data_IF_788344784321
#
_entry.id   IF_788344784321
#
_cell.length_a   1.000
_cell.length_b   1.000
_cell.length_c   1.000
_cell.angle_alpha   90.00
_cell.angle_beta   90.00
_cell.angle_gamma   90.00
#
_symmetry.space_group_name_H-M   'P 1'
#
loop_
_entity.id
_entity.type
_entity.pdbx_description
1 polymer ?
#
# COMPACT_ATOMS: atom_id res chain seq x y z
N UNK A 1 -65.24 11.03 -5.73
CA UNK A 1 -64.44 11.21 -6.79
C UNK A 1 -63.34 11.91 -6.36
N UNK A 2 -63.46 12.68 -4.89
CA UNK A 2 -62.21 13.20 -4.13
C UNK A 2 -61.22 12.13 -3.10
N UNK A 3 -61.62 11.17 -2.92
CA UNK A 3 -60.50 10.13 -2.20
C UNK A 3 -59.77 9.85 -2.98
N UNK A 4 -59.94 9.15 -4.55
CA UNK A 4 -59.11 9.06 -5.40
C UNK A 4 -57.92 9.68 -5.62
N UNK A 5 -58.04 10.99 -5.38
CA UNK A 5 -57.18 11.99 -5.97
C UNK A 5 -56.17 11.94 -5.21
N UNK A 6 -56.51 12.13 -3.97
CA UNK A 6 -55.66 12.10 -2.53
C UNK A 6 -54.73 11.14 -2.32
N UNK A 7 -55.06 9.80 -2.68
CA UNK A 7 -54.55 8.72 -2.65
C UNK A 7 -53.48 8.71 -3.55
N UNK A 8 -53.48 9.07 -5.27
CA UNK A 8 -52.47 9.37 -5.55
C UNK A 8 -51.46 10.39 -5.75
N UNK A 9 -51.94 11.06 -4.93
CA UNK A 9 -50.71 12.31 -4.57
C UNK A 9 -50.20 11.79 -3.15
N UNK A 10 -50.44 11.34 -2.14
CA UNK A 10 -50.05 10.57 -1.60
C UNK A 10 -48.83 9.59 -1.94
N UNK A 11 -49.41 9.04 -3.08
CA UNK A 11 -48.75 7.95 -3.58
C UNK A 11 -47.51 8.23 -4.33
N UNK A 12 -47.72 9.33 -4.91
CA UNK A 12 -46.58 10.17 -5.88
C UNK A 12 -45.70 10.80 -4.72
N UNK A 13 -46.10 11.55 -3.71
CA UNK A 13 -45.14 12.28 -2.92
C UNK A 13 -43.99 11.21 -2.02
N UNK A 14 -44.93 9.97 -1.59
CA UNK A 14 -44.38 8.83 -0.79
C UNK A 14 -42.99 8.72 -1.78
N UNK A 15 -43.41 8.57 -3.06
CA UNK A 15 -42.42 7.52 -4.22
C UNK A 15 -41.07 9.07 -4.06
N UNK A 16 -41.64 9.79 -4.55
CA UNK A 16 -40.54 11.26 -4.48
C UNK A 16 -39.92 10.65 -3.36
N UNK A 17 -40.24 11.03 -2.39
CA UNK A 17 -38.99 11.14 -1.17
C UNK A 17 -38.45 10.21 -1.07
N UNK A 18 -39.06 8.63 -1.05
CA UNK A 18 -38.22 7.50 -1.17
C UNK A 18 -37.18 7.53 -2.60
N UNK A 19 -37.43 8.06 -3.30
CA UNK A 19 -35.96 7.79 -4.34
C UNK A 19 -35.63 9.40 -3.87
N UNK A 20 -35.49 10.00 -3.58
CA UNK A 20 -34.43 11.24 -2.66
C UNK A 20 -33.60 10.62 -2.00
N UNK A 21 -33.86 9.84 -0.90
CA UNK A 21 -33.14 8.75 0.06
C UNK A 21 -32.17 7.57 -0.43
N UNK A 22 -32.71 7.15 -2.28
CA UNK A 22 -32.04 6.28 -2.80
C UNK A 22 -30.87 6.75 -3.32
N UNK A 23 -31.34 7.64 -3.80
CA UNK A 23 -29.94 8.70 -4.54
C UNK A 23 -28.97 8.80 -4.01
N UNK A 24 -29.66 9.58 -2.38
CA UNK A 24 -28.68 10.34 -1.50
C UNK A 24 -27.24 9.19 -1.03
N UNK A 25 -28.22 7.95 -0.43
CA UNK A 25 -27.59 6.36 -0.17
C UNK A 25 -26.54 6.30 -1.65
N UNK A 26 -27.31 6.52 -2.47
CA UNK A 26 -26.20 5.67 -3.84
C UNK A 26 -24.85 6.84 -3.77
N UNK A 27 -25.43 7.64 -3.67
CA UNK A 27 -24.32 9.16 -3.70
C UNK A 27 -23.14 9.21 -2.58
N UNK A 28 -23.40 8.47 -1.34
CA UNK A 28 -22.78 8.57 -0.27
C UNK A 28 -21.71 7.08 -0.58
N UNK A 29 -22.50 6.50 -1.00
CA UNK A 29 -21.42 4.87 -1.59
C UNK A 29 -20.42 5.16 -2.85
N UNK A 30 -21.02 5.90 -3.74
CA UNK A 30 -19.96 6.42 -4.74
C UNK A 30 -18.82 6.74 -4.37
N UNK A 31 -19.23 7.83 -3.17
CA UNK A 31 -17.74 8.47 -2.60
C UNK A 31 -16.92 7.97 -1.94
N UNK A 32 -17.07 7.14 -1.13
CA UNK A 32 -16.30 6.44 -0.28
C UNK A 32 -15.38 5.52 -0.85
N UNK A 33 -15.50 5.05 -2.61
CA UNK A 33 -14.99 4.67 -3.03
C UNK A 33 -13.36 5.25 -3.66
N UNK A 34 -13.76 6.44 -3.91
CA UNK A 34 -12.64 7.64 -4.07
C UNK A 34 -11.45 7.70 -3.44
N UNK A 35 -11.96 7.94 -2.35
CA UNK A 35 -10.69 8.00 -0.84
C UNK A 35 -10.12 6.74 -0.81
N UNK A 36 -10.22 5.65 -1.53
CA UNK A 36 -9.02 4.34 -1.15
C UNK A 36 -8.14 3.95 -2.21
N UNK A 37 -8.93 4.82 -3.30
CA UNK A 37 -7.63 4.53 -4.46
C UNK A 37 -6.75 5.64 -4.83
N UNK A 38 -6.93 6.83 -3.64
CA UNK A 38 -5.99 8.03 -3.57
C UNK A 38 -5.46 7.64 -2.35
N UNK A 39 -4.97 6.43 -1.42
CA UNK A 39 -4.58 6.04 -0.65
C UNK A 39 -3.24 5.48 -1.28
N UNK A 40 -3.70 4.18 -1.45
CA UNK A 40 -2.66 3.49 -2.89
C UNK A 40 -1.88 4.24 -3.40
N UNK A 41 -2.65 5.08 -4.12
CA UNK A 41 -1.35 6.08 -4.99
C UNK A 41 -0.33 7.15 -4.26
N UNK A 42 -0.86 7.76 -3.46
CA UNK A 42 0.25 8.01 -2.54
C UNK A 42 1.25 7.10 -1.68
N UNK A 43 1.07 6.28 -1.40
CA UNK A 43 2.18 4.58 -1.01
C UNK A 43 2.68 4.64 -2.22
N UNK A 44 2.33 4.28 -3.45
CA UNK A 44 3.29 4.02 -4.59
C UNK A 44 4.42 5.02 -4.50
N UNK A 45 3.79 6.24 -4.64
CA UNK A 45 4.74 7.46 -4.68
C UNK A 45 5.72 7.38 -3.61
N UNK A 46 5.51 7.16 -2.26
CA UNK A 46 5.98 6.83 -1.36
C UNK A 46 7.38 5.91 -1.13
N UNK A 47 6.80 4.91 -1.65
CA UNK A 47 7.81 3.94 -1.46
C UNK A 47 8.94 4.30 -2.90
N UNK A 48 8.61 4.73 -3.90
CA UNK A 48 9.54 5.13 -5.17
C UNK A 48 10.22 6.11 -4.44
N UNK A 49 9.75 6.89 -3.90
CA UNK A 49 10.76 7.96 -2.97
C UNK A 49 11.70 7.61 -2.38
N UNK A 50 11.06 6.58 -1.39
CA UNK A 50 12.41 5.82 -0.28
C UNK A 50 13.39 5.18 -1.31
N UNK A 51 12.85 4.65 -2.58
CA UNK A 51 14.36 3.79 -3.06
C UNK A 51 15.32 4.76 -3.47
N UNK A 52 15.15 5.95 -3.01
CA UNK A 52 16.45 7.04 -3.82
C UNK A 52 17.29 7.40 -2.41
N UNK A 53 16.61 6.99 -0.95
CA UNK A 53 16.92 6.86 0.30
C UNK A 53 17.72 6.14 0.55
N UNK A 54 17.73 5.15 0.05
CA UNK A 54 17.94 3.52 0.54
C UNK A 54 18.99 2.99 -0.47
N UNK A 55 20.00 2.37 0.17
CA UNK A 55 21.44 1.78 -0.71
C UNK A 55 21.21 0.94 -0.30
N UNK A 56 21.38 -0.05 -1.28
CA UNK A 56 21.36 -1.47 -1.42
C UNK A 56 23.35 -2.17 -1.85
N UNK A 57 23.21 -3.25 -1.31
CA UNK A 57 24.85 -3.74 -1.20
C UNK A 57 24.86 -3.78 -3.37
N UNK A 58 26.28 -3.78 -3.84
CA UNK A 58 26.27 -4.00 -5.16
C UNK A 58 25.76 -5.00 -6.25
N UNK A 59 25.65 -6.03 -5.34
CA UNK A 59 24.99 -7.27 -5.85
C UNK A 59 23.40 -7.13 -5.98
N UNK A 60 22.81 -6.01 -5.45
CA UNK A 60 21.27 -6.02 -5.62
C UNK A 60 21.27 -4.45 -6.45
N UNK A 61 22.43 -3.83 -7.36
CA UNK A 61 22.60 -3.13 -8.09
C UNK A 61 22.41 -3.51 -9.27
N UNK A 62 22.10 -4.35 -10.03
CA UNK A 62 22.20 -5.03 -11.28
C UNK A 62 20.85 -5.30 -11.57
N UNK A 63 20.61 -5.02 -12.89
CA UNK A 63 19.60 -5.52 -13.78
C UNK A 63 18.21 -4.30 -13.39
N UNK A 64 17.18 -5.06 -13.68
CA UNK A 64 15.79 -3.95 -13.44
C UNK A 64 15.87 -4.02 -11.51
N UNK A 65 15.18 -2.88 -11.10
CA UNK A 65 15.01 -2.76 -9.74
C UNK A 65 13.64 -3.73 -9.53
N UNK A 66 13.84 -4.53 -8.84
CA UNK A 66 12.39 -5.29 -8.80
C UNK A 66 12.00 -5.38 -7.51
N UNK A 67 10.39 -4.53 -7.24
CA UNK A 67 9.89 -4.99 -6.39
C UNK A 67 8.94 -5.90 -6.34
N UNK A 68 8.63 -6.92 -5.57
CA UNK A 68 8.05 -8.03 -5.38
C UNK A 68 6.86 -7.38 -4.30
N UNK A 69 5.08 -8.22 -4.55
CA UNK A 69 4.17 -8.09 -4.12
C UNK A 69 3.59 -9.60 -3.72
N UNK A 70 3.34 -9.12 -2.29
CA UNK A 70 2.39 -10.54 -1.93
C UNK A 70 1.09 -10.80 -1.76
N UNK A 71 0.78 -11.32 -2.45
CA UNK A 71 -0.91 -11.54 -2.94
C UNK A 71 -1.24 -10.53 -3.81
N UNK A 72 -2.82 -10.40 -3.85
CA UNK A 72 -3.17 -9.44 -4.11
C UNK A 72 -3.66 -7.99 -3.44
N UNK A 73 -3.31 -7.33 -4.02
CA UNK A 73 -3.14 -5.78 -3.62
C UNK A 73 -4.06 -4.52 -4.08
N UNK A 74 -5.09 -3.59 -3.85
CA UNK A 74 -5.12 -2.71 -4.50
C UNK A 74 -3.76 -1.91 -5.40
N UNK A 75 -2.70 -1.92 -4.15
CA UNK A 75 -1.39 -1.31 -4.78
C UNK A 75 -0.65 -1.81 -5.92
N UNK A 76 -0.98 -2.88 -6.38
CA UNK A 76 -0.58 -3.38 -7.40
C UNK A 76 -0.65 -2.58 -9.15
N UNK A 77 -1.86 -2.26 -9.28
CA UNK A 77 -2.16 -1.22 -10.70
C UNK A 77 -1.50 -0.21 -10.22
N UNK A 78 -1.19 0.76 -8.87
CA UNK A 78 -0.32 1.89 -8.39
C UNK A 78 0.65 1.72 -9.24
N UNK A 79 1.18 0.74 -8.54
CA UNK A 79 2.88 0.70 -8.22
C UNK A 79 3.18 0.18 -10.47
N UNK A 80 2.58 -0.85 -10.99
CA UNK A 80 2.66 -0.65 -12.16
C UNK A 80 2.41 0.54 -13.12
N UNK A 81 1.74 1.16 -12.51
CA UNK A 81 1.45 2.70 -13.15
C UNK A 81 2.95 3.81 -12.98
N UNK A 82 3.34 3.53 -11.83
CA UNK A 82 4.45 4.30 -10.74
C UNK A 82 5.25 3.73 -11.97
N UNK A 83 5.87 2.25 -11.90
CA UNK A 83 6.86 1.70 -13.00
C UNK A 83 7.15 2.17 -14.31
N UNK A 84 5.88 2.33 -14.88
CA UNK A 84 5.63 2.81 -16.26
C UNK A 84 6.39 4.63 -16.57
N UNK A 85 6.19 4.83 -15.50
CA UNK A 85 6.50 6.32 -15.92
C UNK A 85 8.05 6.68 -14.82
N UNK A 86 8.71 5.87 -13.90
CA UNK A 86 9.87 6.07 -13.55
C UNK A 86 10.96 5.16 -13.55
N UNK A 87 12.45 5.57 -12.34
CA UNK A 87 13.03 4.80 -12.91
C UNK A 87 13.58 4.78 -11.71
N UNK A 88 14.53 4.06 -10.93
CA UNK A 88 15.71 4.04 -10.37
C UNK A 88 17.11 3.97 -10.82
N UNK A 89 17.63 4.81 -10.55
CA UNK A 89 18.93 5.63 -11.38
C UNK A 89 18.29 5.02 -12.78
N UNK A 90 19.20 4.47 -13.49
CA UNK A 90 18.94 4.19 -14.87
C UNK A 90 18.16 2.89 -15.21
N UNK A 91 17.86 2.11 -14.15
CA UNK A 91 17.46 0.70 -13.81
C UNK A 91 15.76 0.66 -13.95
N UNK A 92 15.20 -0.17 -15.25
CA UNK A 92 13.65 -0.12 -15.36
C UNK A 92 12.84 -0.75 -14.05
N UNK A 93 12.04 -0.28 -13.53
CA UNK A 93 11.47 -0.95 -12.20
C UNK A 93 10.06 -2.06 -12.59
N UNK A 94 10.29 -3.10 -12.00
CA UNK A 94 9.68 -4.16 -12.32
C UNK A 94 8.68 -4.94 -11.25
N UNK A 95 7.40 -4.73 -11.37
CA UNK A 95 6.63 -4.95 -10.27
C UNK A 95 6.33 -6.52 -10.68
N UNK A 96 6.43 -7.17 -9.63
CA UNK A 96 6.16 -9.08 -9.85
C UNK A 96 5.03 -9.53 -8.69
N UNK A 97 3.90 -9.54 -8.96
CA UNK A 97 3.10 -10.70 -7.76
C UNK A 97 3.82 -12.02 -7.66
N UNK A 98 3.81 -12.45 -6.43
CA UNK A 98 3.93 -13.80 -5.58
C UNK A 98 3.07 -14.16 -4.84
N UNK A 99 2.34 -15.25 -4.81
CA UNK A 99 1.18 -15.73 -4.33
C UNK A 99 1.76 -15.91 -2.80
N UNK A 100 2.86 -16.32 -2.73
CA UNK A 100 3.01 -17.46 -1.10
C UNK A 100 4.62 -16.99 -0.77
N UNK A 101 5.19 -17.53 0.73
CA UNK A 101 6.28 -16.37 1.00
C UNK A 101 7.42 -17.46 0.19
N UNK A 102 7.34 -19.05 0.11
CA UNK A 102 8.21 -20.06 -0.81
C UNK A 102 8.48 -18.90 -2.10
N UNK A 103 7.95 -18.32 -2.87
CA UNK A 103 8.15 -17.35 -3.95
C UNK A 103 8.95 -16.37 -4.06
N UNK A 104 9.62 -15.93 -2.76
CA UNK A 104 10.44 -14.83 -2.48
C UNK A 104 11.97 -15.28 -3.31
N UNK A 105 12.08 -14.68 -3.64
CA UNK A 105 13.77 -14.51 -4.59
C UNK A 105 14.44 -13.34 -4.67
N UNK A 106 15.46 -13.00 -4.67
CA UNK A 106 16.46 -11.91 -4.61
C UNK A 106 15.70 -10.78 -5.44
N UNK A 107 15.22 -9.43 -4.85
CA UNK A 107 14.60 -8.50 -5.49
C UNK A 107 15.16 -7.35 -4.41
N UNK A 108 14.72 -6.12 -4.54
CA UNK A 108 15.13 -4.89 -4.25
C UNK A 108 14.00 -4.39 -2.76
N UNK A 109 12.86 -4.49 -3.32
CA UNK A 109 11.67 -4.53 -2.80
C UNK A 109 11.12 -5.34 -2.24
N UNK A 110 10.13 -6.16 -0.91
CA UNK A 110 9.36 -7.24 -0.64
C UNK A 110 7.93 -6.00 -0.40
N UNK A 111 6.76 -5.89 -1.12
CA UNK A 111 5.74 -5.49 0.02
C UNK A 111 4.63 -6.40 0.40
N UNK A 112 4.45 -6.32 1.29
CA UNK A 112 3.50 -7.66 2.52
C UNK A 112 2.39 -6.78 2.92
N UNK A 113 1.03 -6.64 1.87
CA UNK A 113 -0.46 -6.13 2.43
C UNK A 113 -0.71 -6.90 3.61
N UNK A 114 -1.94 -5.61 4.35
CA UNK A 114 -2.12 -6.64 5.45
C UNK A 114 -2.90 -7.75 5.29
N UNK A 115 -3.69 -7.46 4.23
CA UNK A 115 -4.24 -8.86 3.83
C UNK A 115 -3.77 -10.39 4.19
N UNK A 116 -1.80 -10.02 4.02
CA UNK A 116 -1.23 -10.94 4.06
C UNK A 116 0.14 -10.92 5.08
N UNK A 117 -0.53 -9.97 6.42
CA UNK A 117 0.18 -9.77 7.23
C UNK A 117 0.47 -11.21 8.05
N UNK A 118 -0.74 -12.14 8.54
CA UNK A 118 -0.43 -13.52 8.63
C UNK A 118 0.78 -13.99 8.26
N UNK A 119 1.05 -14.13 7.48
CA UNK A 119 2.04 -14.66 6.66
C UNK A 119 3.75 -14.75 6.87
N UNK A 120 3.71 -13.20 8.08
CA UNK A 120 4.95 -12.28 7.72
C UNK A 120 5.93 -12.99 8.73
N UNK A 121 6.13 -13.68 9.24
CA UNK A 121 6.85 -14.95 10.08
C UNK A 121 7.49 -15.50 8.88
N UNK A 122 6.80 -16.05 8.61
CA UNK A 122 7.13 -17.04 6.77
C UNK A 122 7.86 -16.40 5.84
N UNK A 123 7.80 -14.71 5.87
CA UNK A 123 8.54 -13.74 4.91
C UNK A 123 9.53 -13.55 5.63
N UNK A 124 9.86 -12.98 7.01
CA UNK A 124 10.93 -12.57 7.95
C UNK A 124 11.97 -13.96 7.79
N UNK A 125 11.76 -15.31 8.15
CA UNK A 125 12.10 -16.34 8.01
C UNK A 125 13.17 -16.25 6.36
N UNK A 126 12.65 -16.27 5.06
CA UNK A 126 12.61 -15.82 3.71
C UNK A 126 13.96 -14.86 3.31
N UNK A 127 13.50 -13.88 4.03
CA UNK A 127 14.63 -12.60 3.79
C UNK A 127 15.68 -12.50 4.69
N UNK A 128 15.80 -13.15 5.31
CA UNK A 128 16.81 -12.75 7.10
C UNK A 128 18.24 -12.71 6.73
N UNK A 129 18.78 -13.53 5.44
CA UNK A 129 20.01 -13.16 4.83
C UNK A 129 20.04 -13.25 3.24
N UNK A 130 19.03 -11.94 3.31
CA UNK A 130 19.06 -11.48 1.75
C UNK A 130 18.89 -9.18 2.04
N UNK A 131 19.64 -9.00 1.08
CA UNK A 131 19.25 -7.54 1.31
C UNK A 131 18.30 -6.81 0.53
N UNK A 132 17.19 -7.07 1.35
CA UNK A 132 15.32 -7.03 0.65
C UNK A 132 14.97 -5.83 1.62
N UNK A 133 14.47 -4.68 1.43
CA UNK A 133 13.76 -4.03 2.10
C UNK A 133 12.27 -4.32 1.79
N UNK A 134 11.93 -4.59 3.38
CA UNK A 134 10.68 -5.12 3.32
C UNK A 134 9.85 -4.14 4.01
N UNK A 135 8.63 -4.03 2.67
CA UNK A 135 7.58 -3.22 3.43
C UNK A 135 6.54 -3.62 3.76
N UNK A 136 5.79 -3.27 4.70
CA UNK A 136 4.11 -4.00 5.42
C UNK A 136 3.48 -2.23 5.99
N UNK A 137 1.90 -2.88 5.55
CA UNK A 137 0.85 -1.98 6.31
C UNK A 137 -0.11 -2.43 7.26
N UNK A 138 0.23 -3.43 8.14
CA UNK A 138 -0.27 -3.67 9.06
C UNK A 138 0.43 -3.60 10.52
N UNK A 139 -0.54 -2.63 11.36
CA UNK A 139 -0.08 -2.27 12.68
C UNK A 139 0.81 -3.00 13.85
N UNK A 140 1.88 -2.73 13.92
CA UNK A 140 3.11 -3.66 14.37
C UNK A 140 3.76 -4.32 14.00
N UNK A 141 3.76 -4.60 12.77
CA UNK A 141 4.93 -5.37 11.71
C UNK A 141 6.42 -4.54 12.08
N UNK A 142 6.39 -3.29 11.79
CA UNK A 142 7.45 -2.30 12.46
C UNK A 142 8.25 -3.20 13.32
N UNK A 143 7.53 -3.48 14.59
CA UNK A 143 8.59 -3.72 15.55
C UNK A 143 8.30 -5.40 15.27
N UNK A 144 7.74 -6.00 14.86
CA UNK A 144 8.14 -6.99 14.36
C UNK A 144 9.18 -7.71 13.18
N UNK A 145 9.93 -6.63 12.69
CA UNK A 145 11.23 -6.74 12.09
C UNK A 145 11.02 -6.56 10.80
N UNK A 146 9.38 -5.56 10.08
CA UNK A 146 9.45 -4.75 8.63
C UNK A 146 10.59 -3.72 8.84
N UNK A 147 11.18 -3.15 7.94
CA UNK A 147 12.06 -2.64 7.29
C UNK A 147 11.49 -0.88 7.55
N UNK A 148 10.12 -1.05 6.70
CA UNK A 148 9.38 -0.15 6.89
C UNK A 148 7.58 -0.32 7.09
N UNK A 149 6.96 0.09 8.03
CA UNK A 149 6.09 -0.22 8.09
C UNK A 149 4.70 1.31 7.61
N UNK A 150 4.24 1.04 7.11
CA UNK A 150 2.74 2.06 6.67
C UNK A 150 1.74 2.32 7.98
N UNK A 151 1.39 2.82 8.46
CA UNK A 151 0.55 3.01 9.48
C UNK A 151 -0.15 4.98 8.97
N UNK A 152 -1.59 4.57 9.60
CA UNK A 152 -2.20 5.89 9.87
C UNK A 152 -1.94 6.48 10.98
N UNK A 153 -1.64 7.82 11.03
CA UNK A 153 -1.48 8.13 12.44
C UNK A 153 -1.98 9.89 12.19
N UNK A 154 -3.06 10.06 13.74
CA UNK A 154 -3.99 10.89 13.58
C UNK A 154 -4.74 11.42 11.81
N UNK A 155 -5.15 10.18 11.51
CA UNK A 155 -6.14 10.59 10.15
C UNK A 155 -5.11 10.22 8.72
N UNK A 156 -3.63 10.69 8.85
CA UNK A 156 -2.64 10.75 8.05
C UNK A 156 -2.03 9.31 7.87
N UNK A 157 -1.65 9.06 6.53
CA UNK A 157 -0.51 8.13 6.24
C UNK A 157 0.77 8.55 6.42
N UNK A 158 1.28 8.23 7.57
CA UNK A 158 2.85 7.71 7.90
C UNK A 158 3.72 6.67 7.41
N UNK A 159 5.08 6.17 8.32
CA UNK A 159 5.38 5.13 8.03
C UNK A 159 6.71 5.33 8.98
N UNK A 160 6.61 4.32 10.00
CA UNK A 160 7.62 3.48 10.41
C UNK A 160 8.84 3.16 10.26
N UNK A 161 10.06 3.32 10.60
CA UNK A 161 11.45 2.37 10.57
C UNK A 161 12.31 1.50 11.34
N UNK A 162 11.82 0.81 11.43
CA UNK A 162 13.12 -0.07 12.07
C UNK A 162 14.51 -0.40 11.67
N UNK A 163 15.59 0.86 12.47
CA UNK A 163 16.94 1.06 11.82
C UNK A 163 17.76 -0.86 12.37
N UNK A 164 16.74 -1.19 13.49
CA UNK A 164 17.78 -2.42 13.65
C UNK A 164 17.71 -3.55 12.43
N UNK A 165 16.14 -3.67 11.80
CA UNK A 165 15.55 -4.45 10.56
C UNK A 165 16.36 -4.09 9.16
N UNK A 166 16.67 -2.80 9.28
CA UNK A 166 17.14 -2.24 7.87
C UNK A 166 19.06 -2.69 7.98
N UNK A 167 19.62 -2.51 9.35
CA UNK A 167 21.01 -2.99 9.80
C UNK A 167 21.02 -4.48 9.10
N UNK A 168 19.80 -5.42 10.02
CA UNK A 168 20.38 -6.71 9.76
C UNK A 168 20.29 -7.41 8.33
N UNK A 169 19.83 -6.52 7.53
CA UNK A 169 19.95 -6.83 6.05
C UNK A 169 21.07 -6.40 5.37
N UNK A 170 21.65 -5.55 5.65
CA UNK A 170 22.77 -4.70 5.05
C UNK A 170 22.37 -3.63 4.67
N UNK A 171 21.18 -3.42 4.70
CA UNK A 171 21.09 -2.03 3.81
C UNK A 171 21.00 -0.72 4.88
N UNK A 172 21.25 0.21 4.10
CA UNK A 172 21.55 1.67 4.52
C UNK A 172 20.34 2.98 4.32
N UNK A 173 19.75 3.82 4.89
CA UNK A 173 19.02 4.42 5.05
C UNK A 173 19.63 5.93 4.98
N UNK A 174 19.40 6.99 4.50
CA UNK A 174 19.72 8.42 4.73
C UNK A 174 19.00 8.86 5.59
N UNK A 175 19.72 9.89 6.24
CA UNK A 175 19.22 10.69 7.48
C UNK A 175 17.76 11.74 7.10
N UNK A 176 17.76 12.06 5.45
CA UNK A 176 16.66 12.84 4.92
C UNK A 176 15.51 11.76 5.16
N UNK A 177 15.68 10.56 5.00
CA UNK A 177 14.48 9.58 4.78
C UNK A 177 14.24 9.16 6.62
N UNK A 178 14.89 9.42 7.52
CA UNK A 178 14.63 9.05 8.78
C UNK A 178 14.28 10.39 9.38
N UNK A 179 14.27 11.47 9.09
CA UNK A 179 13.58 12.36 9.61
C UNK A 179 12.36 12.84 9.05
N UNK A 180 11.71 11.85 8.35
CA UNK A 180 10.40 11.83 7.45
C UNK A 180 9.68 10.50 8.45
N UNK A 181 10.26 9.79 8.69
CA UNK A 181 9.92 8.73 9.58
C UNK A 181 9.80 8.76 11.11
N UNK A 182 8.50 7.60 11.77
CA UNK A 182 8.30 7.38 12.90
C UNK A 182 9.83 6.36 13.16
N UNK A 183 10.91 6.62 13.67
CA UNK A 183 12.21 5.41 14.37
C UNK A 183 11.35 4.72 15.34
N UNK A 184 11.45 3.50 15.41
CA UNK A 184 11.87 2.39 15.80
C UNK A 184 12.66 1.24 16.46
#
# INVERSE_FOLDING_TARGET
>A
MSQYIFACFLKKHYNYQSMKKTYLILSFILLSNLSFSQAHKYQSLIIYSITKYVVWPDAYNQGDFEILVLGDSPILDELKAMAQAKKVGDRSIKITKISKPEEIRKCNVLYVPASKSGQFDNVLSKVNTQSILVISEEAGLGAKGSNINFIVKDGKLAFEINQAAITKQSLKVSNELTRLAIMI
#
